data_IF_236119851923
#
_entry.id   IF_236119851923
#
_cell.length_a   1.000
_cell.length_b   1.000
_cell.length_c   1.000
_cell.angle_alpha   90.00
_cell.angle_beta   90.00
_cell.angle_gamma   90.00
#
_symmetry.space_group_name_H-M   'P 1'
#
loop_
_entity.id
_entity.type
_entity.pdbx_description
1 polymer ?
#
# COMPACT_ATOMS: atom_id res chain seq x y z
N UNK A 1 12.55 7.23 -8.45
CA UNK A 1 12.48 8.66 -7.63
C UNK A 1 10.95 8.66 -7.35
N UNK A 2 10.95 8.85 -6.22
CA UNK A 2 9.49 8.39 -5.43
C UNK A 2 8.95 9.71 -5.27
N UNK A 3 7.84 10.17 -5.93
CA UNK A 3 6.73 11.29 -5.32
C UNK A 3 5.92 10.92 -4.81
N UNK A 4 5.33 11.87 -3.67
CA UNK A 4 5.17 11.67 -2.44
C UNK A 4 4.02 11.20 -2.95
N UNK A 5 3.43 9.71 -2.33
CA UNK A 5 2.17 9.01 -2.47
C UNK A 5 1.93 8.61 -1.36
N UNK A 6 0.88 8.74 -0.52
CA UNK A 6 0.76 8.18 0.58
C UNK A 6 -0.14 7.21 0.39
N UNK A 7 0.30 5.99 1.10
CA UNK A 7 -0.89 4.60 0.87
C UNK A 7 -1.23 4.88 2.30
N UNK A 8 -2.82 5.13 2.40
CA UNK A 8 -3.78 5.30 3.25
C UNK A 8 -4.09 3.70 3.84
N UNK A 9 -3.68 3.00 5.25
CA UNK A 9 -4.63 2.01 4.83
C UNK A 9 -4.82 1.07 4.73
N UNK A 10 -4.09 -0.46 4.69
CA UNK A 10 -4.54 -1.84 4.38
C UNK A 10 -3.96 -2.71 5.11
N UNK A 11 -4.68 -3.75 5.75
CA UNK A 11 -4.16 -4.82 7.44
C UNK A 11 -3.67 -5.91 5.67
N UNK A 12 -3.35 -6.60 6.56
CA UNK A 12 -2.06 -7.65 5.55
C UNK A 12 -2.94 -8.94 5.61
N UNK A 13 -3.26 -9.49 4.40
CA UNK A 13 -3.59 -10.59 4.08
C UNK A 13 -2.29 -11.55 4.17
N UNK A 14 -2.09 -12.89 5.11
CA UNK A 14 -1.23 -13.67 4.82
C UNK A 14 -0.77 -14.29 3.49
N UNK A 15 0.83 -14.36 3.19
CA UNK A 15 1.32 -14.96 2.13
C UNK A 15 2.09 -16.30 2.73
N UNK A 16 1.99 -17.09 2.63
CA UNK A 16 2.92 -18.26 3.02
C UNK A 16 3.90 -18.66 2.09
N UNK A 17 4.78 -18.76 3.05
CA UNK A 17 6.61 -19.24 2.51
C UNK A 17 6.30 -20.88 1.96
N UNK A 18 6.77 -21.32 0.56
CA UNK A 18 7.02 -22.03 0.25
C UNK A 18 8.28 -22.04 -0.08
N UNK A 19 9.39 -22.59 1.46
CA UNK A 19 10.40 -23.22 1.28
C UNK A 19 11.19 -24.08 0.17
N UNK A 20 11.76 -23.19 -1.49
CA UNK A 20 12.66 -24.40 -2.17
C UNK A 20 14.16 -23.81 -2.54
N UNK A 21 14.79 -24.69 -2.58
CA UNK A 21 16.40 -24.21 -2.63
C UNK A 21 17.26 -24.62 -3.89
N UNK A 22 17.30 -23.04 -3.99
CA UNK A 22 18.38 -22.92 -5.53
C UNK A 22 18.52 -21.35 -6.19
N UNK A 23 19.46 -20.91 -6.66
CA UNK A 23 19.39 -19.61 -6.89
C UNK A 23 18.76 -19.68 -8.48
N UNK A 24 18.08 -20.46 -8.61
CA UNK A 24 17.83 -20.87 -9.93
C UNK A 24 16.19 -20.06 -9.80
N UNK A 25 15.59 -20.78 -8.55
CA UNK A 25 14.25 -21.05 -8.59
C UNK A 25 14.13 -19.29 -8.02
N UNK A 26 14.82 -18.73 -7.27
CA UNK A 26 14.60 -17.53 -6.90
C UNK A 26 14.13 -16.44 -7.88
N UNK A 27 15.15 -16.24 -8.77
CA UNK A 27 15.10 -15.92 -10.00
C UNK A 27 14.07 -15.98 -10.99
N UNK A 28 13.24 -17.32 -10.83
CA UNK A 28 12.21 -17.66 -12.02
C UNK A 28 10.83 -16.92 -11.01
N UNK A 29 11.19 -17.26 -9.20
CA UNK A 29 9.90 -16.38 -8.51
C UNK A 29 9.82 -15.15 -8.82
N UNK A 30 11.01 -14.17 -8.79
CA UNK A 30 10.83 -12.85 -8.36
C UNK A 30 10.28 -12.83 -10.46
N UNK A 31 10.93 -12.82 -11.11
CA UNK A 31 10.37 -12.99 -12.47
C UNK A 31 8.30 -12.99 -13.05
N UNK A 32 8.05 -14.27 -12.27
CA UNK A 32 6.60 -14.28 -11.69
C UNK A 32 5.99 -13.44 -10.91
N UNK A 33 6.79 -12.80 -9.73
CA UNK A 33 6.42 -11.54 -9.07
C UNK A 33 6.30 -10.42 -10.25
N UNK A 34 6.97 -9.78 -10.60
CA UNK A 34 7.28 -8.85 -12.07
C UNK A 34 6.51 -8.95 -12.26
N UNK A 35 5.96 -10.18 -13.37
CA UNK A 35 4.90 -10.15 -14.46
C UNK A 35 3.91 -9.94 -13.80
N UNK A 36 3.54 -10.48 -12.61
CA UNK A 36 1.83 -10.19 -11.90
C UNK A 36 2.34 -9.08 -11.59
N UNK A 37 2.65 -8.40 -11.08
CA UNK A 37 2.72 -6.49 -10.58
C UNK A 37 2.72 -5.62 -11.64
N UNK A 38 3.48 -5.90 -13.09
CA UNK A 38 2.64 -5.33 -14.27
C UNK A 38 1.49 -5.69 -14.77
N UNK A 39 1.04 -6.52 -14.16
CA UNK A 39 -0.13 -6.56 -15.15
C UNK A 39 -1.27 -6.11 -14.66
N UNK A 40 -0.96 -5.65 -13.15
CA UNK A 40 -2.12 -5.06 -12.29
C UNK A 40 -1.69 -4.16 -11.86
N UNK A 41 -0.57 -2.94 -12.07
CA UNK A 41 -0.51 -1.72 -11.98
C UNK A 41 0.43 -1.36 -12.63
N UNK A 42 -0.15 0.28 -12.55
CA UNK A 42 0.91 1.24 -13.36
C UNK A 42 2.40 1.27 -12.97
N UNK A 43 2.75 0.51 -12.90
CA UNK A 43 4.15 0.54 -12.23
C UNK A 43 4.92 -0.79 -13.02
N UNK A 44 6.02 -0.24 -13.60
CA UNK A 44 6.80 -0.98 -14.14
C UNK A 44 8.24 -1.74 -13.42
N UNK A 45 8.04 -2.93 -13.37
CA UNK A 45 8.87 -3.93 -12.18
C UNK A 45 9.62 -4.74 -13.67
N UNK A 46 11.05 -4.52 -12.99
CA UNK A 46 12.26 -6.14 -14.20
C UNK A 46 13.47 -5.90 -13.34
N UNK A 47 13.91 -6.90 -14.55
CA UNK A 47 15.78 -7.30 -13.81
C UNK A 47 16.24 -5.25 -13.47
N UNK A 48 17.20 -5.82 -12.20
CA UNK A 48 17.72 -4.58 -11.11
C UNK A 48 18.92 -5.59 -10.65
N UNK A 49 20.10 -4.66 -10.33
CA UNK A 49 20.86 -5.19 -9.58
C UNK A 49 21.14 -6.06 -8.23
N UNK A 50 19.41 -5.99 -7.91
CA UNK A 50 19.50 -6.82 -6.34
C UNK A 50 18.37 -7.86 -7.32
N UNK A 51 18.15 -8.48 -8.51
CA UNK A 51 17.01 -9.51 -9.04
C UNK A 51 17.88 -10.88 -8.86
N UNK A 52 19.01 -11.13 -8.41
CA UNK A 52 20.14 -12.19 -8.21
C UNK A 52 19.64 -12.70 -6.60
N UNK A 53 18.88 -11.87 -5.81
CA UNK A 53 18.63 -12.03 -4.31
C UNK A 53 17.12 -12.40 -4.06
N UNK A 54 17.29 -13.11 -2.90
CA UNK A 54 16.02 -13.72 -2.38
C UNK A 54 15.10 -12.47 -2.14
N UNK A 55 13.87 -12.07 -1.70
CA UNK A 55 13.25 -11.27 -1.05
C UNK A 55 14.01 -11.11 0.26
N UNK A 56 13.75 -11.96 1.02
CA UNK A 56 14.67 -11.84 2.47
C UNK A 56 16.35 -11.68 2.69
N UNK A 57 17.01 -11.93 1.19
CA UNK A 57 18.39 -11.07 0.97
C UNK A 57 18.22 -9.99 1.09
N UNK A 58 17.32 -9.53 0.14
CA UNK A 58 17.13 -8.08 0.01
C UNK A 58 16.50 -7.45 1.28
N UNK A 59 16.18 -7.87 1.83
CA UNK A 59 15.25 -7.49 3.10
C UNK A 59 16.59 -7.02 3.93
N UNK A 60 17.17 -8.04 4.34
CA UNK A 60 18.41 -8.62 5.41
C UNK A 60 19.61 -7.76 5.03
N UNK A 61 19.84 -7.31 3.73
CA UNK A 61 21.35 -7.19 3.37
C UNK A 61 21.51 -5.18 3.00
N UNK A 62 19.72 -5.19 2.78
CA UNK A 62 19.83 -3.52 1.89
C UNK A 62 18.39 -2.64 3.24
N UNK A 63 17.65 -3.20 3.80
CA UNK A 63 16.72 -2.85 4.53
C UNK A 63 17.55 -2.65 6.06
N UNK A 64 16.79 -1.74 7.15
CA UNK A 64 16.89 -1.96 8.39
C UNK A 64 15.80 -1.42 9.09
N UNK A 65 15.44 -1.88 10.10
CA UNK A 65 14.46 -1.21 11.27
C UNK A 65 14.63 0.29 11.49
N UNK A 66 14.27 0.99 11.13
CA UNK A 66 14.08 2.24 11.47
C UNK A 66 13.46 2.87 13.08
N UNK A 67 13.85 2.86 13.65
CA UNK A 67 13.63 3.53 15.14
C UNK A 67 12.90 4.70 14.83
N UNK A 68 11.54 4.71 14.54
CA UNK A 68 10.09 5.70 14.43
C UNK A 68 9.81 6.02 15.66
N UNK A 69 9.67 7.19 16.14
CA UNK A 69 8.97 7.78 16.93
C UNK A 69 6.94 7.68 17.08
N UNK A 70 6.27 6.75 16.81
CA UNK A 70 4.79 6.58 16.24
C UNK A 70 4.61 8.13 17.13
N UNK A 71 3.78 9.13 16.57
CA UNK A 71 2.79 9.77 17.46
C UNK A 71 1.10 9.23 17.44
N UNK A 72 0.79 8.93 17.96
CA UNK A 72 -1.20 8.78 17.41
C UNK A 72 -1.73 9.47 16.46
N UNK A 73 -2.69 8.89 16.18
CA UNK A 73 -3.24 9.35 15.00
C UNK A 73 -4.04 10.55 15.20
N UNK A 74 -3.98 11.53 14.21
CA UNK A 74 -4.80 12.36 14.40
C UNK A 74 -6.85 12.04 14.34
N UNK A 75 -7.29 12.16 14.72
CA UNK A 75 -8.90 12.20 14.93
C UNK A 75 -9.65 13.46 14.26
N UNK A 76 -8.86 13.13 12.99
CA UNK A 76 -9.93 14.52 12.17
C UNK A 76 -10.66 13.77 11.27
N UNK A 77 -11.84 14.55 10.62
CA UNK A 77 -13.23 13.91 9.84
C UNK A 77 -13.01 14.00 8.54
N UNK A 78 -11.83 14.95 7.96
CA UNK A 78 -11.68 15.06 6.88
C UNK A 78 -10.52 13.92 6.47
N UNK A 79 -10.77 12.97 5.27
CA UNK A 79 -9.86 12.40 4.75
C UNK A 79 -8.51 13.34 3.94
N UNK A 80 -7.01 12.52 4.15
CA UNK A 80 -5.95 13.36 3.39
C UNK A 80 -6.17 13.88 2.12
N UNK A 81 -7.16 13.46 1.02
CA UNK A 81 -7.62 13.77 -0.24
C UNK A 81 -8.39 15.13 -0.24
N UNK A 82 -9.31 15.26 0.69
CA UNK A 82 -9.74 16.53 1.17
C UNK A 82 -8.95 17.90 1.36
N UNK A 83 -8.10 16.93 2.35
CA UNK A 83 -6.79 18.48 3.10
C UNK A 83 -5.84 18.96 2.08
N UNK A 84 -5.96 17.84 1.23
CA UNK A 84 -4.60 18.31 -0.23
C UNK A 84 -4.84 19.35 -1.19
N UNK A 85 -6.97 19.12 -1.46
CA UNK A 85 -7.39 19.90 -2.39
C UNK A 85 -7.34 21.67 -1.59
N UNK A 86 -7.83 21.87 -0.48
CA UNK A 86 -7.50 22.63 0.61
C UNK A 86 -6.50 23.90 0.30
N UNK A 87 -5.35 23.14 0.12
CA UNK A 87 -3.68 23.88 -0.10
C UNK A 87 -4.15 24.57 -1.37
N UNK A 88 -3.40 25.67 -0.68
CA UNK A 88 -3.10 27.02 -1.66
C UNK A 88 -1.36 26.42 -2.46
N UNK A 89 -1.17 25.43 -2.87
CA UNK A 89 -0.04 24.85 -3.59
C UNK A 89 0.09 25.12 -4.58
N UNK A 90 1.08 25.13 -5.99
CA UNK A 90 1.22 24.80 -6.82
C UNK A 90 0.74 22.93 -7.40
N UNK A 91 0.19 22.51 -8.19
CA UNK A 91 0.05 21.47 -8.79
C UNK A 91 1.23 20.20 -8.52
N UNK A 92 2.40 20.78 -9.03
CA UNK A 92 3.50 19.90 -9.16
C UNK A 92 4.46 20.85 -8.76
N UNK A 93 5.38 20.24 -7.88
CA UNK A 93 6.69 20.27 -7.40
C UNK A 93 8.08 19.41 -7.66
N UNK A 94 8.49 19.95 -8.39
CA UNK A 94 10.08 19.49 -8.36
C UNK A 94 11.34 20.12 -8.02
N UNK A 95 12.27 20.08 -6.90
CA UNK A 95 13.45 20.36 -6.72
C UNK A 95 14.37 20.30 -7.27
N UNK A 96 14.77 19.23 -8.27
CA UNK A 96 15.61 19.46 -9.52
C UNK A 96 15.75 20.30 -10.39
N UNK A 97 14.45 20.77 -10.44
CA UNK A 97 14.06 21.30 -11.68
C UNK A 97 13.58 23.08 -11.47
N UNK A 98 13.91 23.30 -9.77
CA UNK A 98 13.29 24.19 -10.13
C UNK A 98 14.21 25.76 -10.50
N UNK A 99 13.89 26.78 -10.90
CA UNK A 99 14.65 27.77 -11.91
C UNK A 99 14.89 29.22 -11.03
N UNK A 100 15.45 28.98 -10.43
CA UNK A 100 16.13 30.25 -9.88
C UNK A 100 17.44 30.90 -10.15
N UNK A 101 17.84 30.03 -10.68
CA UNK A 101 19.46 30.18 -11.86
C UNK A 101 19.93 29.03 -12.26
N UNK A 102 21.12 28.76 -13.42
CA UNK A 102 21.68 27.24 -14.32
C UNK A 102 21.96 26.51 -12.81
N UNK A 103 22.32 26.98 -11.72
CA UNK A 103 22.64 25.90 -10.81
C UNK A 103 21.70 24.37 -10.61
N UNK A 104 21.92 23.76 -10.00
CA UNK A 104 21.57 22.28 -9.40
C UNK A 104 21.14 22.36 -8.31
N UNK A 105 20.33 22.11 -7.58
CA UNK A 105 20.10 21.99 -6.12
C UNK A 105 19.84 20.99 -5.55
N UNK A 106 19.58 19.82 -6.18
CA UNK A 106 19.59 18.23 -5.88
C UNK A 106 20.82 17.92 -6.37
N UNK A 107 21.90 17.01 -5.47
CA UNK A 107 22.73 16.62 -5.59
C UNK A 107 22.69 15.45 -6.41
N UNK A 108 23.58 14.84 -6.98
CA UNK A 108 23.90 13.56 -7.99
C UNK A 108 23.43 12.24 -6.82
N UNK A 109 22.88 11.23 -7.69
CA UNK A 109 22.52 10.19 -6.68
C UNK A 109 23.85 9.23 -6.49
N UNK A 110 23.34 9.02 -4.85
CA UNK A 110 24.73 8.56 -4.16
C UNK A 110 24.19 7.08 -3.94
N UNK A 111 25.16 5.86 -3.82
CA UNK A 111 24.88 4.67 -3.42
C UNK A 111 25.38 4.12 -2.27
N UNK A 112 24.83 3.78 -1.61
CA UNK A 112 24.80 3.23 0.02
C UNK A 112 25.83 1.94 -0.08
N UNK A 113 25.95 1.11 -0.92
CA UNK A 113 25.88 -0.12 -1.17
C UNK A 113 25.35 -1.05 -0.47
N UNK A 114 26.38 -2.00 0.77
CA UNK A 114 25.58 -2.91 1.59
C UNK A 114 25.90 -2.15 3.09
N UNK A 115 26.07 -0.81 3.42
CA UNK A 115 26.13 -0.33 4.40
C UNK A 115 24.22 -0.18 4.36
N UNK A 116 24.37 0.18 5.86
CA UNK A 116 22.65 0.13 6.51
C UNK A 116 22.97 1.64 6.62
N UNK A 117 23.42 2.94 5.96
CA UNK A 117 23.38 4.22 5.98
C UNK A 117 22.80 5.29 5.42
N UNK A 118 21.20 4.32 5.08
CA UNK A 118 20.16 5.61 4.39
C UNK A 118 19.63 6.04 5.62
N UNK A 119 19.66 6.70 6.59
CA UNK A 119 19.32 7.28 7.24
C UNK A 119 20.33 8.51 7.46
N UNK A 120 21.24 8.29 7.09
CA UNK A 120 22.64 9.39 6.99
C UNK A 120 22.64 10.34 5.33
N UNK A 121 22.28 9.18 4.57
CA UNK A 121 22.47 9.34 2.71
C UNK A 121 21.28 10.81 3.14
N UNK A 122 20.26 10.46 3.08
CA UNK A 122 18.91 10.92 2.91
C UNK A 122 18.87 12.33 4.10
N UNK A 123 19.80 12.39 5.22
CA UNK A 123 19.59 13.80 5.68
C UNK A 123 20.58 14.22 5.14
N UNK A 124 21.91 14.29 4.72
CA UNK A 124 22.80 14.77 3.88
C UNK A 124 22.54 15.55 2.45
N UNK A 125 21.70 14.18 2.32
CA UNK A 125 21.30 14.68 0.27
C UNK A 125 20.29 16.16 0.80
N UNK A 126 19.48 16.25 2.07
CA UNK A 126 19.12 17.59 2.06
C UNK A 126 19.50 18.81 2.83
N UNK A 127 20.76 18.05 3.51
CA UNK A 127 21.60 19.48 3.99
C UNK A 127 22.37 20.13 2.66
N UNK A 128 22.81 19.20 1.37
CA UNK A 128 23.44 19.66 0.85
C UNK A 128 22.43 20.18 -0.16
N UNK A 129 20.93 19.89 -0.35
CA UNK A 129 19.73 20.64 -0.93
C UNK A 129 19.79 22.02 -0.49
N UNK A 130 19.62 22.18 0.23
CA UNK A 130 18.80 23.54 1.63
C UNK A 130 20.45 24.40 1.49
N UNK A 131 21.75 24.38 1.22
CA UNK A 131 22.77 25.12 1.50
C UNK A 131 22.41 25.10 -0.34
N UNK A 132 22.50 24.90 -1.43
CA UNK A 132 22.21 24.93 -2.78
C UNK A 132 21.39 26.10 -2.88
N UNK A 133 20.67 25.68 -2.43
CA UNK A 133 18.98 26.67 -2.45
C UNK A 133 19.26 28.19 -1.49
N UNK A 134 19.94 27.67 -0.64
CA UNK A 134 19.90 29.42 -0.20
C UNK A 134 21.22 30.17 -0.34
N UNK A 135 22.62 29.59 -0.94
CA UNK A 135 23.06 30.11 -1.09
C UNK A 135 23.34 30.75 -2.75
N UNK A 136 22.15 29.72 -3.15
CA UNK A 136 22.35 29.65 -5.12
C UNK A 136 23.78 29.70 -6.05
N UNK A 137 23.88 27.95 -5.19
CA UNK A 137 25.36 27.59 -5.83
C UNK A 137 24.69 26.09 -6.03
N UNK A 138 25.78 25.31 -6.79
CA UNK A 138 25.67 24.41 -7.05
C UNK A 138 26.01 23.50 -6.22
N UNK A 139 24.63 22.25 -5.81
CA UNK A 139 24.88 21.34 -4.84
C UNK A 139 26.43 20.80 -4.56
N UNK A 140 26.39 20.77 -3.25
CA UNK A 140 28.06 20.17 -3.16
C UNK A 140 27.63 18.26 -2.64
N UNK A 141 28.54 17.60 -3.11
CA UNK A 141 28.62 16.54 -2.68
C UNK A 141 29.46 16.23 -0.85
N UNK A 142 28.82 16.55 0.10
CA UNK A 142 29.28 16.67 1.18
C UNK A 142 29.64 14.78 1.90
N UNK A 143 30.42 14.57 2.41
CA UNK A 143 30.55 13.48 3.44
C UNK A 143 29.54 12.66 4.17
N UNK A 144 29.06 11.52 3.59
CA UNK A 144 27.65 10.78 4.43
C UNK A 144 29.11 10.25 5.33
N UNK A 145 30.18 9.54 4.71
CA UNK A 145 30.66 9.01 5.37
C UNK A 145 31.10 9.24 7.41
N UNK A 146 31.42 10.88 7.42
CA UNK A 146 31.54 11.74 8.49
C UNK A 146 30.56 11.40 9.29
N UNK A 147 29.23 11.56 8.63
CA UNK A 147 27.92 11.18 9.58
C UNK A 147 27.74 9.91 10.44
N UNK A 148 27.90 8.83 8.87
CA UNK A 148 27.72 7.52 9.43
C UNK A 148 28.83 7.00 10.66
N UNK A 149 30.23 7.68 10.73
CA UNK A 149 30.78 7.24 11.38
C UNK A 149 31.01 8.20 13.12
N UNK A 150 30.86 9.34 12.92
CA UNK A 150 30.51 10.56 13.75
C UNK A 150 29.46 10.74 14.39
N UNK A 151 27.90 10.56 14.00
CA UNK A 151 26.89 10.74 14.84
C UNK A 151 26.52 9.46 16.32
N UNK A 152 26.76 9.67 17.27
CA UNK A 152 27.10 9.18 17.93
C UNK A 152 25.49 8.19 18.80
N UNK A 153 24.54 8.36 18.50
CA UNK A 153 23.27 8.19 18.47
C UNK A 153 23.01 6.95 17.65
N UNK A 154 23.43 7.33 16.58
CA UNK A 154 23.47 6.23 15.42
C UNK A 154 24.29 5.00 15.70
N UNK A 155 24.11 3.98 14.88
CA UNK A 155 25.06 2.80 14.40
C UNK A 155 25.70 2.42 13.32
N UNK A 156 26.07 3.31 12.89
CA UNK A 156 26.67 3.66 11.62
C UNK A 156 25.82 2.85 10.49
N UNK A 157 26.99 1.82 9.99
CA UNK A 157 26.06 0.82 8.98
C UNK A 157 24.99 -0.37 9.48
N UNK A 158 25.03 -0.12 10.81
CA UNK A 158 24.21 -1.71 11.27
C UNK A 158 22.85 -0.30 11.54
N UNK A 159 22.66 0.66 10.90
CA UNK A 159 21.58 1.33 11.20
C UNK A 159 21.34 2.31 11.66
N UNK A 160 20.64 2.94 11.92
CA UNK A 160 20.02 4.42 12.48
C UNK A 160 18.75 5.39 12.38
N UNK A 161 18.55 6.79 12.73
CA UNK A 161 17.66 7.20 12.47
C UNK A 161 18.02 8.80 12.03
N UNK A 162 16.83 9.08 11.13
CA UNK A 162 17.03 10.51 10.79
C UNK A 162 16.83 11.37 11.52
N UNK A 163 16.36 11.66 12.19
CA UNK A 163 16.31 12.78 13.47
C UNK A 163 17.51 12.73 14.42
N UNK A 164 17.80 11.91 14.48
CA UNK A 164 18.94 11.42 15.97
C UNK A 164 19.80 11.99 14.92
N UNK A 165 20.30 11.84 13.56
CA UNK A 165 21.42 11.86 12.88
C UNK A 165 21.36 13.94 12.35
N UNK A 166 20.08 14.22 12.37
CA UNK A 166 19.88 15.91 12.33
C UNK A 166 20.04 16.65 13.65
N UNK A 167 19.30 15.77 15.02
CA UNK A 167 20.11 16.44 15.81
C UNK A 167 21.47 16.70 16.58
N UNK A 168 21.93 15.08 15.82
CA UNK A 168 23.76 15.12 16.22
C UNK A 168 24.03 16.40 15.81
N UNK A 169 24.13 16.86 14.18
CA UNK A 169 24.45 18.12 13.31
C UNK A 169 23.92 19.16 14.10
N UNK A 170 22.89 19.74 15.10
CA UNK A 170 22.53 20.60 15.24
C UNK A 170 22.85 20.87 16.63
N UNK A 171 23.06 19.63 17.44
CA UNK A 171 23.55 19.41 18.98
C UNK A 171 25.09 19.91 19.48
N UNK A 172 25.74 19.31 18.18
CA UNK A 172 27.67 19.32 18.24
C UNK A 172 27.96 20.06 17.34
N UNK A 173 27.24 20.59 16.43
CA UNK A 173 27.47 21.69 15.61
C UNK A 173 28.93 21.26 14.60
N UNK A 174 28.98 19.51 14.02
CA UNK A 174 30.32 19.55 13.42
C UNK A 174 30.44 20.49 12.15
N UNK A 175 31.32 20.32 11.40
CA UNK A 175 31.26 20.99 9.79
C UNK A 175 31.88 19.91 9.17
N UNK A 176 30.38 19.21 8.39
CA UNK A 176 30.30 18.30 7.65
C UNK A 176 31.05 18.79 6.55
N UNK A 177 32.20 18.01 6.16
CA UNK A 177 33.35 18.21 5.04
C UNK A 177 32.76 17.84 3.43
N UNK A 178 33.70 17.98 2.56
CA UNK A 178 32.70 17.72 1.57
C UNK A 178 33.73 15.76 1.53
N UNK A 179 32.79 15.03 0.31
CA UNK A 179 32.91 13.58 0.48
C UNK A 179 34.59 13.58 -0.34
N UNK A 180 34.84 14.76 -0.94
CA UNK A 180 36.28 14.11 -1.14
C UNK A 180 37.98 14.24 -0.27
N UNK A 181 37.01 15.09 0.83
CA UNK A 181 37.60 15.02 2.25
C UNK A 181 37.62 14.33 3.37
N UNK A 182 36.41 13.77 3.30
CA UNK A 182 36.19 12.26 4.18
C UNK A 182 35.48 11.01 3.23
N UNK A 183 36.02 10.21 2.25
CA UNK A 183 35.35 9.65 1.61
C UNK A 183 34.32 8.51 1.68
N UNK A 184 33.46 7.99 1.13
CA UNK A 184 32.89 6.96 1.60
C UNK A 184 33.43 5.34 1.38
N UNK A 185 33.66 4.85 2.78
CA UNK A 185 34.18 3.13 2.67
C UNK A 185 33.16 2.66 2.79
N UNK A 186 32.36 2.61 2.91
CA UNK A 186 30.40 1.58 2.77
C UNK A 186 30.55 0.49 4.34
N UNK A 187 31.46 1.13 5.39
CA UNK A 187 31.53 0.30 6.46
C UNK A 187 31.75 1.40 7.92
N UNK A 188 31.41 1.11 8.81
CA UNK A 188 31.35 1.90 10.26
C UNK A 188 33.34 1.68 10.75
N UNK A 189 33.34 3.26 10.46
CA UNK A 189 34.71 2.98 11.40
C UNK A 189 34.86 4.03 12.00
N UNK A 190 35.96 4.42 13.15
CA UNK A 190 36.26 5.30 14.03
C UNK A 190 35.79 7.04 13.57
N UNK A 191 35.31 7.41 14.32
CA UNK A 191 35.04 8.96 14.19
C UNK A 191 36.13 9.68 14.08
N UNK A 192 36.57 10.25 12.69
CA UNK A 192 37.93 11.37 12.45
C UNK A 192 37.14 12.47 11.89
N UNK A 193 36.48 13.09 13.01
CA UNK A 193 36.19 14.85 12.68
C UNK A 193 37.38 15.77 12.72
N UNK A 194 37.26 16.39 10.93
CA UNK A 194 38.65 17.12 10.42
C UNK A 194 38.13 18.76 11.64
N UNK A 195 38.38 18.66 13.02
CA UNK A 195 38.17 19.45 13.57
C UNK A 195 38.91 20.96 13.37
N UNK A 196 40.00 21.03 12.51
CA UNK A 196 40.84 22.24 11.84
C UNK A 196 40.67 22.66 10.33
N UNK A 197 39.06 22.06 10.31
CA UNK A 197 38.52 22.77 8.65
C UNK A 197 37.63 23.74 8.68
N UNK A 198 38.02 24.80 8.21
CA UNK A 198 37.06 25.91 7.71
C UNK A 198 36.44 25.65 7.02
N UNK A 199 36.57 24.82 5.93
CA UNK A 199 35.86 24.50 4.80
C UNK A 199 34.54 23.30 4.88
N UNK A 200 33.34 23.59 4.94
CA UNK A 200 32.30 22.32 5.00
C UNK A 200 31.17 23.15 5.37
N UNK A 201 29.73 22.60 5.49
CA UNK A 201 28.94 22.82 6.30
C UNK A 201 28.20 22.53 7.82
N UNK A 202 27.27 23.64 8.30
CA UNK A 202 27.16 22.51 9.61
C UNK A 202 25.53 23.51 9.33
N UNK A 203 24.69 22.50 10.18
CA UNK A 203 23.00 22.74 10.17
C UNK A 203 23.33 23.69 11.14
N UNK A 204 22.01 24.79 11.07
CA UNK A 204 21.38 25.85 11.96
C UNK A 204 19.92 24.65 13.05
N UNK A 205 19.78 24.74 12.43
CA UNK A 205 18.08 24.20 12.77
C UNK A 205 17.54 22.68 12.35
N UNK A 206 16.73 22.48 13.25
CA UNK A 206 16.02 21.26 12.14
C UNK A 206 14.46 20.77 12.96
N UNK A 207 13.57 20.16 11.93
CA UNK A 207 12.39 19.87 12.00
C UNK A 207 12.59 18.59 12.22
N UNK A 208 11.86 17.68 13.39
CA UNK A 208 11.57 16.23 13.17
C UNK A 208 10.31 15.86 13.80
N UNK A 209 9.38 15.72 13.02
CA UNK A 209 7.98 14.87 13.47
C UNK A 209 7.52 14.02 12.77
N UNK A 210 6.21 12.95 13.30
CA UNK A 210 5.32 12.07 12.81
C UNK A 210 4.67 12.48 12.02
N UNK A 211 4.42 12.54 11.08
CA UNK A 211 3.57 13.11 9.98
C UNK A 211 2.52 11.39 9.16
N UNK A 212 2.21 10.79 10.17
CA UNK A 212 1.63 9.96 10.16
C UNK A 212 0.45 10.07 9.61
N UNK A 213 -0.46 10.25 8.32
CA UNK A 213 -1.80 10.51 7.72
C UNK A 213 -2.10 11.86 7.42
N UNK A 214 -0.82 12.95 7.46
CA UNK A 214 -1.03 14.32 7.30
C UNK A 214 -0.21 14.66 6.13
N UNK A 215 -0.18 14.05 5.03
CA UNK A 215 0.96 14.27 3.67
C UNK A 215 0.41 16.00 3.28
N UNK A 216 -1.15 16.80 3.81
CA UNK A 216 -0.83 17.60 3.55
C UNK A 216 0.27 18.64 4.01
N UNK A 217 -0.04 18.25 5.36
CA UNK A 217 1.78 19.15 6.05
C UNK A 217 2.99 18.60 5.70
N UNK A 218 3.21 17.83 4.98
CA UNK A 218 4.79 17.48 4.45
C UNK A 218 4.58 17.94 3.03
N UNK A 219 3.32 18.48 2.01
CA UNK A 219 3.60 19.26 0.87
C UNK A 219 3.79 20.45 1.14
N UNK A 220 2.77 20.82 2.46
CA UNK A 220 3.38 22.05 2.67
C UNK A 220 4.93 22.47 3.28
N UNK A 221 5.42 21.52 3.94
CA UNK A 221 6.58 21.66 4.62
C UNK A 221 7.76 21.32 2.81
N UNK A 222 7.43 20.83 2.19
CA UNK A 222 7.93 20.53 0.74
C UNK A 222 8.24 21.75 0.32
N UNK A 223 6.99 22.60 0.09
CA UNK A 223 6.93 23.66 -0.49
C UNK A 223 7.71 24.43 -0.19
N UNK A 224 7.30 24.80 1.27
CA UNK A 224 7.82 25.81 2.11
C UNK A 224 9.04 25.90 2.39
N UNK A 225 9.49 24.74 2.59
CA UNK A 225 11.14 24.47 3.28
C UNK A 225 12.14 23.74 2.78
N UNK A 226 11.83 23.02 2.05
CA UNK A 226 12.63 22.20 1.08
C UNK A 226 12.39 20.83 0.76
N UNK A 227 13.36 19.90 0.04
CA UNK A 227 13.24 18.91 0.54
C UNK A 227 12.64 18.09 1.94
N UNK A 228 12.12 16.87 1.39
CA UNK A 228 12.21 15.88 3.35
C UNK A 228 12.87 14.82 3.56
N UNK A 229 13.46 14.35 4.21
CA UNK A 229 14.04 13.55 4.68
C UNK A 229 12.61 12.61 5.29
N UNK A 230 12.81 11.67 4.71
CA UNK A 230 11.17 10.13 5.90
C UNK A 230 11.83 8.82 5.42
N UNK A 231 11.48 8.15 6.17
CA UNK A 231 11.29 6.94 6.37
C UNK A 231 9.52 6.42 5.71
N UNK A 232 9.94 5.12 5.27
CA UNK A 232 9.13 4.05 4.22
C UNK A 232 9.62 3.06 3.78
N UNK A 233 8.86 2.25 3.53
CA UNK A 233 8.58 0.90 3.48
C UNK A 233 9.09 0.55 2.21
N UNK A 234 10.23 0.01 1.90
CA UNK A 234 11.06 -0.12 0.68
C UNK A 234 11.08 -1.87 0.70
N UNK A 235 10.80 -2.84 1.00
CA UNK A 235 10.75 -4.01 0.81
C UNK A 235 10.41 -4.73 -0.59
N UNK A 236 9.40 -3.68 -1.27
CA UNK A 236 8.67 -4.21 -2.85
C UNK A 236 9.71 -3.65 -3.78
N UNK A 237 10.88 -2.91 -3.16
CA UNK A 237 11.38 -1.60 -4.36
C UNK A 237 12.45 -2.32 -5.09
N UNK A 238 13.09 -3.67 -4.51
CA UNK A 238 14.36 -4.09 -4.96
C UNK A 238 14.05 -4.70 -6.59
N UNK A 239 12.77 -4.57 -6.95
CA UNK A 239 12.52 -4.83 -8.82
C UNK A 239 11.93 -3.78 -9.25
N UNK A 240 12.03 -2.27 -8.85
CA UNK A 240 11.07 -1.22 -9.33
C UNK A 240 12.31 -0.56 -10.50
N UNK A 241 11.53 -0.04 -11.27
CA UNK A 241 11.81 0.48 -12.77
C UNK A 241 11.38 1.59 -13.12
N UNK A 242 10.21 2.01 -12.72
CA UNK A 242 9.58 3.10 -13.02
C UNK A 242 7.84 2.85 -12.69
N UNK A 243 6.80 4.64 -13.16
CA UNK A 243 5.72 4.57 -12.46
C UNK A 243 5.64 4.93 -11.20
N UNK A 244 4.65 4.70 -10.60
CA UNK A 244 3.97 5.19 -9.33
C UNK A 244 3.62 3.85 -8.44
N UNK A 245 4.34 3.54 -7.73
CA UNK A 245 4.21 3.06 -6.13
C UNK A 245 2.54 3.20 -5.67
N UNK A 246 1.91 2.27 -5.62
CA UNK A 246 0.42 3.03 -5.09
C UNK A 246 0.34 1.85 -3.60
N UNK A 247 0.27 0.90 -3.70
CA UNK A 247 0.46 -0.29 -2.65
C UNK A 247 1.74 -1.43 -2.06
N UNK A 248 1.72 -1.65 -1.41
CA UNK A 248 2.87 -2.27 -0.32
C UNK A 248 3.87 -1.37 0.80
N UNK A 249 2.73 -0.82 1.72
CA UNK A 249 3.73 0.41 2.50
C UNK A 249 3.66 0.43 3.91
N UNK A 250 3.00 -0.65 4.45
CA UNK A 250 2.43 -1.02 5.76
C UNK A 250 3.46 -1.68 6.51
N UNK A 251 4.48 -2.49 5.74
CA UNK A 251 5.24 -3.49 6.60
C UNK A 251 6.21 -2.15 6.69
N UNK A 252 6.37 -1.74 7.92
CA UNK A 252 7.77 -0.90 8.74
C UNK A 252 8.68 -0.49 7.91
N UNK A 253 9.10 1.02 8.89
CA UNK A 253 9.93 1.76 8.24
C UNK A 253 11.32 1.24 8.17
N UNK A 254 11.60 0.63 6.41
CA UNK A 254 12.82 0.24 6.44
C UNK A 254 13.76 0.50 5.84
N UNK A 255 13.28 1.87 5.30
CA UNK A 255 14.64 2.69 4.66
C UNK A 255 14.33 4.09 4.59
N UNK A 256 15.33 4.74 4.24
CA UNK A 256 15.33 6.66 4.72
C UNK A 256 15.56 7.08 3.44
N UNK A 257 14.96 7.78 2.50
CA UNK A 257 15.02 8.41 1.10
C UNK A 257 14.72 10.18 1.41
N UNK A 258 14.88 10.60 0.12
CA UNK A 258 14.63 11.85 0.28
C UNK A 258 13.76 12.35 -0.67
N UNK A 259 12.46 13.16 0.04
CA UNK A 259 11.41 13.35 -1.03
C UNK A 259 11.81 15.11 -1.79
N UNK A 260 11.70 14.98 -3.12
CA UNK A 260 12.13 16.10 -3.56
C UNK A 260 10.75 16.74 -4.71
N UNK A 261 9.94 16.42 -4.60
CA UNK A 261 8.52 16.94 -5.21
C UNK A 261 7.22 16.00 -4.97
N UNK A 262 6.75 16.48 -5.64
CA UNK A 262 5.21 16.05 -5.90
C UNK A 262 4.39 16.32 -7.44
N UNK A 263 3.57 15.44 -7.85
CA UNK A 263 2.82 15.89 -8.73
C UNK A 263 1.00 15.47 -8.09
N UNK A 264 0.40 16.43 -7.95
CA UNK A 264 -1.03 16.36 -7.87
C UNK A 264 -2.13 16.16 -8.78
N UNK A 265 -1.78 16.43 -10.43
CA UNK A 265 -2.08 16.53 -11.42
C UNK A 265 -2.45 14.47 -12.05
N UNK A 266 -1.74 13.83 -11.28
CA UNK A 266 -2.25 12.35 -11.47
C UNK A 266 -3.51 11.77 -10.68
N UNK A 267 -4.50 11.52 -11.29
CA UNK A 267 -5.91 11.58 -10.29
C UNK A 267 -5.62 10.11 -10.24
N UNK A 268 -4.51 9.40 -9.49
CA UNK A 268 -4.77 7.51 -9.22
C UNK A 268 -5.37 7.33 -7.59
N UNK A 269 -6.10 8.34 -7.02
CA UNK A 269 -6.76 8.12 -5.71
C UNK A 269 -8.18 7.23 -6.71
N UNK A 270 -8.10 6.60 -7.32
CA UNK A 270 -9.08 5.18 -7.23
C UNK A 270 -8.58 4.11 -6.78
N UNK A 271 -8.93 3.86 -5.67
CA UNK A 271 -9.09 2.46 -5.28
C UNK A 271 -9.93 1.28 -6.37
N UNK A 272 -9.28 1.01 -7.23
CA UNK A 272 -9.64 -0.36 -7.74
C UNK A 272 -9.88 -1.60 -6.78
N UNK A 273 -10.89 -1.99 -6.28
CA UNK A 273 -10.66 -3.60 -5.57
C UNK A 273 -9.86 -4.33 -6.42
N UNK A 274 -8.39 -4.17 -6.35
CA UNK A 274 -7.95 -5.52 -7.07
C UNK A 274 -7.82 -6.68 -6.65
N UNK A 275 -9.36 -7.14 -5.61
CA UNK A 275 -9.39 -8.55 -5.15
C UNK A 275 -10.27 -9.40 -6.44
N UNK A 276 -11.33 -8.57 -7.02
CA UNK A 276 -12.32 -9.08 -8.22
C UNK A 276 -11.53 -9.45 -9.11
N UNK A 277 -10.34 -8.66 -9.73
CA UNK A 277 -9.53 -9.10 -10.74
C UNK A 277 -8.30 -10.49 -10.34
N UNK A 278 -8.41 -10.60 -9.16
CA UNK A 278 -7.23 -11.86 -8.67
C UNK A 278 -7.81 -13.41 -8.92
N UNK A 279 -8.19 -13.95 -9.94
CA UNK A 279 -8.54 -15.66 -10.17
C UNK A 279 -7.64 -16.23 -8.98
N UNK A 280 -6.67 -16.16 -8.82
CA UNK A 280 -5.65 -17.09 -7.80
C UNK A 280 -5.95 -16.95 -6.30
N UNK A 281 -7.12 -15.85 -5.61
CA UNK A 281 -8.16 -15.95 -4.45
C UNK A 281 -8.95 -16.85 -4.63
N UNK A 282 -8.56 -18.04 -4.23
CA UNK A 282 -9.81 -19.53 -3.87
C UNK A 282 -11.35 -18.45 -3.48
N UNK A 283 -11.29 -17.57 -2.48
CA UNK A 283 -12.71 -17.18 -2.78
C UNK A 283 -13.84 -16.74 -3.45
N UNK A 284 -12.66 -15.96 -4.52
CA UNK A 284 -13.27 -15.18 -5.66
C UNK A 284 -13.59 -16.13 -7.00
N UNK A 285 -12.45 -17.23 -7.09
CA UNK A 285 -12.83 -18.07 -7.58
C UNK A 285 -13.54 -18.76 -7.45
N UNK A 286 -14.64 -19.43 -6.06
CA UNK A 286 -15.31 -19.87 -5.79
C UNK A 286 -16.97 -19.20 -6.07
N UNK A 287 -16.68 -18.11 -5.61
CA UNK A 287 -17.77 -17.25 -5.51
C UNK A 287 -18.15 -16.90 -7.37
N UNK A 288 -17.24 -16.70 -8.00
CA UNK A 288 -17.28 -16.90 -9.80
C UNK A 288 -17.96 -18.18 -10.28
N UNK A 289 -17.58 -19.07 -9.71
CA UNK A 289 -18.69 -20.35 -10.06
C UNK A 289 -19.70 -20.72 -9.76
N UNK A 290 -20.02 -19.95 -8.32
CA UNK A 290 -21.35 -20.51 -7.89
C UNK A 290 -22.25 -19.46 -8.55
N UNK A 291 -21.59 -18.25 -8.92
CA UNK A 291 -22.39 -17.59 -9.77
C UNK A 291 -22.78 -18.01 -11.32
N UNK A 292 -22.19 -18.70 -11.95
CA UNK A 292 -21.90 -19.37 -13.19
C UNK A 292 -23.07 -20.95 -13.06
N UNK A 293 -22.79 -21.19 -11.83
CA UNK A 293 -24.03 -22.53 -11.42
C UNK A 293 -25.31 -21.86 -11.14
N UNK A 294 -25.52 -20.59 -10.51
CA UNK A 294 -26.61 -20.05 -10.09
C UNK A 294 -27.72 -19.17 -11.35
N UNK A 295 -26.68 -18.87 -12.41
CA UNK A 295 -27.39 -18.23 -13.82
C UNK A 295 -27.65 -20.07 -14.57
N UNK A 296 -27.31 -20.71 -14.60
CA UNK A 296 -27.70 -22.00 -15.23
C UNK A 296 -28.69 -22.70 -14.18
N UNK A 297 -28.75 -22.63 -13.05
CA UNK A 297 -30.02 -23.25 -12.61
C UNK A 297 -31.40 -22.50 -12.74
N UNK A 298 -30.98 -20.93 -12.65
CA UNK A 298 -32.33 -20.04 -13.03
C UNK A 298 -32.55 -20.19 -14.60
N UNK A 299 -31.58 -20.02 -15.53
CA UNK A 299 -32.11 -21.37 -16.34
C UNK A 299 -32.74 -22.25 -16.81
N UNK A 300 -32.65 -22.88 -16.13
CA UNK A 300 -33.19 -24.63 -15.92
C UNK A 300 -34.65 -24.63 -14.99
N UNK A 301 -34.97 -23.67 -14.16
CA UNK A 301 -35.99 -23.11 -13.53
C UNK A 301 -37.02 -22.30 -14.57
N UNK A 302 -36.35 -21.94 -15.20
CA UNK A 302 -37.27 -20.94 -16.56
C UNK A 302 -37.59 -21.88 -17.01
N UNK A 303 -37.07 -22.90 -17.84
CA UNK A 303 -37.32 -23.71 -19.02
C UNK A 303 -38.12 -24.83 -18.62
N UNK A 304 -38.13 -25.21 -16.69
CA UNK A 304 -38.60 -26.09 -16.20
C UNK A 304 -40.29 -25.19 -16.17
N UNK A 305 -40.38 -24.19 -15.76
CA UNK A 305 -41.74 -23.07 -15.72
C UNK A 305 -42.48 -23.30 -17.09
N UNK A 306 -42.02 -22.94 -17.87
CA UNK A 306 -42.31 -23.36 -19.29
C UNK A 306 -42.84 -24.98 -19.69
N UNK A 307 -42.16 -25.62 -18.70
CA UNK A 307 -42.68 -26.89 -19.20
C UNK A 307 -44.22 -27.49 -18.52
N UNK A 308 -43.98 -26.66 -17.29
CA UNK A 308 -45.53 -26.91 -16.72
C UNK A 308 -44.81 -27.88 -15.57
N UNK A 309 -43.61 -28.33 -15.34
CA UNK A 309 -42.63 -29.14 -14.46
C UNK A 309 -43.17 -28.83 -12.97
N UNK A 310 -43.79 -30.28 -12.05
CA UNK A 310 -43.89 -29.69 -10.72
C UNK A 310 -42.91 -30.14 -9.81
N UNK A 311 -41.46 -30.00 -10.03
CA UNK A 311 -40.65 -29.36 -9.63
C UNK A 311 -39.73 -28.29 -9.64
N UNK A 312 -40.55 -26.98 -10.65
CA UNK A 312 -40.46 -25.77 -10.93
C UNK A 312 -40.17 -25.08 -9.46
N UNK A 313 -41.18 -25.21 -8.72
CA UNK A 313 -40.93 -24.21 -7.20
C UNK A 313 -40.12 -25.04 -6.80
N UNK A 314 -39.70 -26.13 -6.65
CA UNK A 314 -38.94 -26.32 -5.44
C UNK A 314 -37.49 -25.64 -5.78
N UNK A 315 -37.04 -26.10 -7.19
CA UNK A 315 -36.05 -25.53 -7.72
C UNK A 315 -35.75 -23.96 -7.85
N UNK A 316 -36.85 -23.07 -8.61
CA UNK A 316 -36.80 -21.62 -8.00
C UNK A 316 -36.67 -21.46 -6.69
N UNK A 317 -37.30 -22.01 -5.39
CA UNK A 317 -36.99 -21.65 -4.09
C UNK A 317 -35.16 -22.18 -3.65
N UNK A 318 -34.79 -23.41 -4.61
CA UNK A 318 -33.44 -23.63 -3.83
C UNK A 318 -32.85 -22.85 -4.44
N UNK A 319 -32.43 -22.38 -5.47
CA UNK A 319 -31.71 -21.01 -6.46
C UNK A 319 -31.84 -19.67 -5.42
N UNK A 320 -33.24 -19.23 -5.30
CA UNK A 320 -33.15 -18.15 -4.33
C UNK A 320 -32.37 -18.38 -3.04
N UNK A 321 -32.44 -19.48 -2.07
CA UNK A 321 -32.06 -19.60 -1.11
C UNK A 321 -30.41 -19.55 -1.15
N UNK A 322 -29.67 -20.25 -2.39
CA UNK A 322 -28.31 -20.14 -3.18
C UNK A 322 -27.86 -18.78 -3.15
N UNK A 323 -28.98 -17.78 -3.77
CA UNK A 323 -28.48 -16.51 -4.21
C UNK A 323 -28.25 -15.59 -2.64
N UNK A 324 -29.02 -15.86 -1.81
CA UNK A 324 -29.58 -15.09 -0.34
C UNK A 324 -27.64 -15.36 0.48
N UNK A 325 -27.90 -16.52 0.57
CA UNK A 325 -26.90 -17.36 1.52
C UNK A 325 -25.64 -16.84 0.63
N UNK A 326 -25.56 -16.79 -0.38
CA UNK A 326 -23.98 -16.49 -1.25
C UNK A 326 -23.73 -14.73 -0.80
N UNK A 327 -24.99 -14.18 -0.79
CA UNK A 327 -24.94 -12.33 -0.77
C UNK A 327 -24.94 -12.44 0.63
N UNK A 328 -25.30 -12.79 1.77
CA UNK A 328 -25.12 -12.72 3.44
C UNK A 328 -23.86 -13.00 3.66
N UNK A 329 -23.01 -14.56 3.06
CA UNK A 329 -21.98 -14.26 3.11
C UNK A 329 -20.43 -13.74 3.17
N UNK A 330 -21.03 -13.36 2.22
CA UNK A 330 -20.15 -12.31 1.26
C UNK A 330 -20.13 -10.83 2.60
N UNK A 331 -21.78 -10.14 3.01
CA UNK A 331 -21.47 -9.28 3.68
C UNK A 331 -21.13 -9.85 4.99
N UNK A 332 -20.79 -10.83 5.64
CA UNK A 332 -20.83 -10.88 6.47
C UNK A 332 -18.96 -11.08 6.71
N UNK A 333 -18.46 -11.34 5.49
CA UNK A 333 -16.68 -11.37 5.15
C UNK A 333 -16.62 -10.14 5.38
N UNK A 334 -17.40 -9.61 4.34
CA UNK A 334 -16.60 -8.13 3.89
C UNK A 334 -16.74 -7.01 4.99
N UNK A 335 -17.91 -7.25 5.53
CA UNK A 335 -18.09 -6.38 7.09
C UNK A 335 -17.69 -6.66 7.93
N UNK A 336 -16.83 -6.21 8.83
CA UNK A 336 -16.02 -6.72 10.10
C UNK A 336 -17.27 -5.77 11.04
N UNK A 337 -18.17 -6.80 11.47
CA UNK A 337 -19.07 -6.85 13.20
C UNK A 337 -18.66 -6.61 13.94
N UNK A 338 -16.68 -6.69 14.63
CA UNK A 338 -16.47 -6.32 15.82
C UNK A 338 -14.70 -5.99 14.96
N UNK A 339 -14.83 -4.48 14.37
CA UNK A 339 -13.84 -3.89 14.25
C UNK A 339 -13.96 -2.46 14.34
N UNK A 340 -13.00 -1.02 14.94
CA UNK A 340 -13.79 0.02 14.67
C UNK A 340 -13.91 0.67 13.06
N UNK A 341 -14.85 1.72 13.36
CA UNK A 341 -14.91 2.37 12.13
C UNK A 341 -13.81 2.64 11.21
N UNK A 342 -13.31 1.99 11.24
CA UNK A 342 -11.63 2.36 10.17
C UNK A 342 -11.92 1.83 8.83
N UNK A 343 -12.41 3.21 8.30
CA UNK A 343 -12.66 3.00 6.52
C UNK A 343 -11.67 2.54 5.88
N UNK A 344 -11.16 2.39 4.94
CA UNK A 344 -10.32 1.69 4.41
C UNK A 344 -10.45 2.46 3.12
N UNK A 345 -10.04 3.74 2.63
CA UNK A 345 -9.51 4.64 2.15
C UNK A 345 -10.61 5.52 1.50
N UNK A 346 -10.67 7.13 0.98
CA UNK A 346 -11.53 7.98 0.66
C UNK A 346 -12.80 7.76 0.38
N UNK A 347 -13.53 6.76 0.57
CA UNK A 347 -14.64 6.86 0.26
C UNK A 347 -15.98 7.49 1.07
N UNK A 348 -16.73 8.40 0.24
CA UNK A 348 -17.17 8.84 1.33
C UNK A 348 -18.77 8.24 1.44
N UNK A 349 -19.51 8.23 2.75
CA UNK A 349 -20.65 6.77 3.16
C UNK A 349 -21.47 7.31 2.03
N UNK A 350 -21.89 8.52 1.25
CA UNK A 350 -23.09 8.10 -0.03
C UNK A 350 -22.40 7.43 -1.37
N UNK A 351 -20.97 7.38 -1.16
CA UNK A 351 -20.95 6.72 -2.59
C UNK A 351 -20.86 5.20 -1.81
N UNK A 352 -20.37 4.82 -0.76
CA UNK A 352 -20.18 3.34 -0.12
C UNK A 352 -22.07 2.91 -0.35
N UNK A 353 -22.60 3.75 0.15
CA UNK A 353 -24.06 3.46 0.32
C UNK A 353 -24.74 2.99 -1.41
N UNK A 354 -24.31 4.05 -2.07
CA UNK A 354 -24.61 3.19 -3.50
C UNK A 354 -24.69 2.67 -4.02
N UNK A 355 -22.60 2.42 -4.32
CA UNK A 355 -22.23 1.42 -5.10
C UNK A 355 -22.02 0.05 -4.35
N UNK A 356 -22.28 -0.02 -3.39
CA UNK A 356 -21.97 -1.00 -2.56
C UNK A 356 -23.28 -1.68 -1.68
N UNK A 357 -23.71 -0.94 -0.74
CA UNK A 357 -24.86 -1.42 0.19
C UNK A 357 -25.96 -1.75 -0.81
N UNK A 358 -26.18 -0.62 -1.62
CA UNK A 358 -27.39 -0.31 -2.74
C UNK A 358 -27.76 -1.95 -3.27
N UNK A 359 -26.82 -1.87 -4.38
CA UNK A 359 -26.55 -3.04 -5.06
C UNK A 359 -26.66 -4.80 -4.54
N UNK A 360 -25.66 -4.75 -3.34
CA UNK A 360 -26.04 -5.80 -2.80
C UNK A 360 -26.89 -6.61 -1.74
N UNK A 361 -27.91 -5.24 -1.09
CA UNK A 361 -28.99 -5.11 -0.39
C UNK A 361 -29.69 -5.47 -1.35
N UNK A 362 -29.86 -4.74 -2.43
CA UNK A 362 -31.29 -5.79 -3.47
C UNK A 362 -30.63 -7.63 -3.68
N UNK A 363 -29.61 -7.75 -3.65
CA UNK A 363 -29.37 -9.40 -3.82
C UNK A 363 -29.63 -10.11 -2.44
N UNK A 364 -29.83 -8.98 -1.63
CA UNK A 364 -30.44 -9.87 -0.30
C UNK A 364 -32.43 -9.79 -0.08
N UNK A 365 -32.29 -8.80 -0.52
CA UNK A 365 -33.81 -8.37 0.08
C UNK A 365 -34.88 -9.19 -1.08
N UNK A 366 -34.53 -9.22 -2.67
CA UNK A 366 -35.36 -9.75 -3.30
C UNK A 366 -35.46 -11.45 -2.98
N UNK A 367 -34.10 -11.78 -3.21
CA UNK A 367 -34.40 -13.38 -2.97
C UNK A 367 -35.35 -13.38 -1.31
N UNK A 368 -35.15 -13.06 -0.80
CA UNK A 368 -35.81 -13.21 0.79
C UNK A 368 -37.39 -13.63 0.64
N UNK A 369 -37.82 -12.23 -0.25
CA UNK A 369 -39.19 -12.04 -0.42
C UNK A 369 -39.50 -12.89 -1.30
N UNK A 370 -38.73 -13.34 -2.55
CA UNK A 370 -39.07 -14.30 -3.34
C UNK A 370 -39.17 -16.00 -2.17
N UNK A 371 -38.28 -16.48 -1.91
CA UNK A 371 -38.40 -17.19 -0.49
C UNK A 371 -39.77 -17.75 0.37
N UNK A 372 -40.31 -16.23 0.73
CA UNK A 372 -41.26 -15.51 1.75
C UNK A 372 -42.91 -16.10 0.59
N UNK A 373 -42.75 -15.85 -0.60
CA UNK A 373 -43.40 -16.14 -1.05
C UNK A 373 -44.05 -17.23 -1.88
N UNK A 374 -42.61 -18.08 -1.80
CA UNK A 374 -42.86 -19.53 -2.61
C UNK A 374 -43.34 -20.70 -1.45
N UNK A 375 -42.53 -20.60 -0.15
CA UNK A 375 -42.74 -21.18 1.06
C UNK A 375 -43.75 -21.44 0.87
N UNK A 376 -45.52 -21.01 1.09
CA UNK A 376 -46.72 -21.34 1.08
C UNK A 376 -47.25 -22.41 0.08
N UNK A 377 -46.37 -22.31 -0.86
CA UNK A 377 -46.51 -23.39 -1.94
C UNK A 377 -46.08 -24.41 -2.22
N UNK A 378 -44.84 -24.36 -1.25
CA UNK A 378 -44.33 -25.86 -1.13
C UNK A 378 -44.70 -26.51 0.17
N UNK A 379 -45.18 -25.93 1.09
CA UNK A 379 -45.76 -26.64 2.27
C UNK A 379 -47.41 -27.10 2.01
N UNK A 380 -48.35 -26.24 1.31
CA UNK A 380 -49.21 -26.79 0.80
C UNK A 380 -49.40 -28.20 -0.02
N UNK A 381 -48.11 -28.11 -0.99
CA UNK A 381 -48.07 -29.21 -2.16
C UNK A 381 -47.76 -30.37 -1.64
N UNK A 382 -46.74 -30.72 -0.42
CA UNK A 382 -46.70 -31.86 0.32
C UNK A 382 -47.90 -32.37 0.74
N UNK A 383 -48.67 -31.55 1.70
CA UNK A 383 -50.05 -31.94 2.60
C UNK A 383 -51.37 -32.62 1.14
N UNK A 384 -51.13 -32.16 0.07
CA UNK A 384 -52.30 -32.45 -0.91
C UNK A 384 -51.68 -34.68 -1.59
N UNK A 385 -49.79 -34.35 -1.42
CA UNK A 385 -49.71 -35.62 -2.10
C UNK A 385 -50.08 -36.56 -0.87
N UNK A 386 -49.62 -36.39 0.65
CA UNK A 386 -50.25 -36.85 1.53
C UNK A 386 -51.41 -37.51 1.65
N UNK A 387 -52.59 -36.08 1.46
CA UNK A 387 -53.87 -36.38 1.27
C UNK A 387 -53.95 -37.73 0.20
N UNK A 388 -53.49 -37.42 -0.72
CA UNK A 388 -53.89 -38.84 -2.09
C UNK A 388 -53.40 -39.84 -1.88
N UNK A 389 -51.45 -40.20 -1.10
CA UNK A 389 -51.93 -41.36 -1.04
C UNK A 389 -52.42 -41.76 0.41
N UNK A 390 -52.40 -41.35 0.89
CA UNK A 390 -53.79 -41.62 2.31
C UNK A 390 -55.32 -42.45 1.44
N UNK A 391 -55.68 -41.68 0.49
CA UNK A 391 -56.77 -41.76 -0.10
C UNK A 391 -56.47 -43.49 -0.74
N UNK A 392 -55.43 -43.33 -1.70
CA UNK A 392 -55.09 -45.03 -2.36
C UNK A 392 -54.94 -45.95 -1.75
N UNK A 393 -54.27 -45.71 -0.83
CA UNK A 393 -53.93 -46.59 0.41
C UNK A 393 -55.31 -47.35 0.81
N UNK A 394 -56.25 -46.16 1.44
CA UNK A 394 -57.49 -47.14 2.19
C UNK A 394 -58.41 -47.05 0.79
N UNK A 395 -58.28 -47.00 -0.50
CA UNK A 395 -58.87 -47.34 -1.68
C UNK A 395 -58.63 -49.17 -2.31
N UNK A 396 -57.47 -49.65 -1.67
CA UNK A 396 -56.51 -51.04 -1.58
C UNK A 396 -56.91 -51.94 -0.67
N UNK A 397 -57.14 -51.42 0.32
CA UNK A 397 -57.62 -52.00 1.58
C UNK A 397 -59.21 -52.18 1.48
N UNK A 398 -59.53 -51.81 1.05
CA UNK A 398 -61.11 -52.19 0.83
C UNK A 398 -61.26 -52.83 -0.41
#
# INVERSE_FOLDING_TARGET
MIYMYACTGANPGEWGILVGSGEWEFTQDNLRRQRFLNRTTNVHYGPTKFSDLSQKEFEEIYLMDLFVNRQPLLKDNKTPLQRIKTLNIPPKLDWRFINKTSNKYVSPVKNQNRCGGCWAFSSIESVETMYAYKYDTQAPELSVQEVIDCAVDNQGCAGGDTCLALDWTVKYQPIIVSDTDYPLTDTSDYCKLLTNTSRGIYVSNYTCNAYVAQEEKMLLLLYHHGPLTVAVDASTWNHYLGGIIQYHCEQYNNHAVQIVGYDLTDKYYVVIDLRYPDISDVYVFAQSLLNYVEVLLNIVTIIMHYKHSRHTIIMAFTVTVMTFWKTVLYFMMFMSFTGGRDRIGATSLPQEILLFHVPNGFWIVIPFLVMVKLWPSLTNSSEEEVVKVTRRTRRKNE
#
